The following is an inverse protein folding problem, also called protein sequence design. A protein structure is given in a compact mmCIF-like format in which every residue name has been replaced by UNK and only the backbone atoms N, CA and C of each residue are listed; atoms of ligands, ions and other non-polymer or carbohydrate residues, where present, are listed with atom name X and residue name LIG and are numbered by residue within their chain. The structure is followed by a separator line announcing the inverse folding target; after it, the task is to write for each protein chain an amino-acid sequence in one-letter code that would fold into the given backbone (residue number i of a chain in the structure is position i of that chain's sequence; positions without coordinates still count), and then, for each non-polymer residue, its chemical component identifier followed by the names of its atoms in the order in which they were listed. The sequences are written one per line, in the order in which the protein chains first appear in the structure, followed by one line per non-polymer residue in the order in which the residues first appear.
data_IF_707244963500
#
_entry.id   IF_707244963500
#
_cell.length_a   1.000
_cell.length_b   1.000
_cell.length_c   1.000
_cell.angle_alpha   90.00
_cell.angle_beta   90.00
_cell.angle_gamma   90.00
#
_symmetry.space_group_name_H-M   'P 1'
#
loop_
_entity.id
_entity.type
_entity.pdbx_description
1 polymer ?
#
# COMPACT_ATOMS: atom_id res chain seq x y z
N UNK A 1 16.13 -67.77 -6.53
CA UNK A 1 15.22 -66.88 -5.69
C UNK A 1 16.06 -65.63 -5.65
N UNK A 2 17.34 -65.36 -5.16
CA UNK A 2 17.75 -63.46 -5.24
C UNK A 2 17.54 -62.58 -6.29
N UNK A 3 17.54 -62.99 -7.65
CA UNK A 3 17.15 -62.71 -9.04
C UNK A 3 15.53 -61.81 -8.84
N UNK A 4 14.79 -62.61 -7.98
CA UNK A 4 13.36 -62.63 -8.18
C UNK A 4 12.88 -61.53 -6.60
N UNK A 5 14.02 -61.47 -5.84
CA UNK A 5 13.79 -60.50 -5.00
C UNK A 5 14.32 -59.03 -5.55
N UNK A 6 15.19 -58.65 -5.87
CA UNK A 6 15.86 -57.45 -6.54
C UNK A 6 14.54 -56.91 -7.34
N UNK A 7 14.27 -57.91 -8.73
CA UNK A 7 13.51 -57.55 -9.15
C UNK A 7 11.74 -56.78 -8.75
N UNK A 8 11.24 -57.28 -7.54
CA UNK A 8 10.52 -56.95 -6.75
C UNK A 8 10.52 -55.48 -5.93
N UNK A 9 11.88 -55.61 -6.30
CA UNK A 9 12.52 -54.22 -4.92
C UNK A 9 12.79 -52.79 -5.75
N UNK A 10 13.36 -53.54 -7.14
CA UNK A 10 13.16 -52.35 -8.23
C UNK A 10 11.88 -51.89 -8.54
N UNK A 11 11.11 -52.66 -8.97
CA UNK A 11 9.69 -52.35 -9.86
C UNK A 11 8.73 -51.73 -7.98
N UNK A 12 9.12 -52.09 -7.11
CA UNK A 12 8.67 -50.86 -5.83
C UNK A 12 8.75 -49.70 -5.56
N UNK A 13 10.44 -49.86 -5.76
CA UNK A 13 11.03 -48.08 -6.32
C UNK A 13 10.79 -47.20 -6.68
N UNK A 14 10.77 -48.00 -8.25
CA UNK A 14 10.38 -46.93 -9.25
C UNK A 14 8.55 -46.61 -9.18
N UNK A 15 8.03 -48.13 -8.57
CA UNK A 15 6.10 -47.59 -8.50
C UNK A 15 6.05 -46.62 -7.19
N UNK A 16 6.79 -46.13 -6.37
CA UNK A 16 6.94 -45.37 -5.13
C UNK A 16 7.08 -43.69 -6.01
N UNK A 17 7.99 -43.79 -6.97
CA UNK A 17 8.77 -42.64 -7.62
C UNK A 17 7.36 -42.21 -8.44
N UNK A 18 7.09 -43.11 -9.39
CA UNK A 18 5.57 -42.71 -10.35
C UNK A 18 4.30 -42.52 -9.61
N UNK A 19 4.02 -42.93 -8.40
CA UNK A 19 2.79 -42.70 -7.97
C UNK A 19 3.02 -40.86 -6.98
N UNK A 20 3.87 -40.50 -6.63
CA UNK A 20 4.63 -39.29 -6.07
C UNK A 20 4.42 -38.22 -7.38
N UNK A 21 4.87 -38.37 -8.38
CA UNK A 21 5.22 -37.52 -9.78
C UNK A 21 3.64 -37.58 -10.47
N UNK A 22 2.68 -38.53 -10.20
CA UNK A 22 1.41 -38.60 -10.92
C UNK A 22 0.54 -37.83 -9.65
N UNK A 23 0.77 -37.75 -8.40
CA UNK A 23 0.09 -36.97 -7.44
C UNK A 23 0.68 -35.53 -7.24
N UNK A 24 1.59 -34.98 -7.56
CA UNK A 24 2.22 -33.72 -7.79
C UNK A 24 1.17 -32.80 -9.54
N UNK A 25 1.33 -34.09 -10.21
CA UNK A 25 0.74 -33.79 -11.57
C UNK A 25 -0.82 -33.38 -11.25
N UNK A 26 -1.53 -34.19 -10.46
CA UNK A 26 -2.80 -33.77 -10.30
C UNK A 26 -3.29 -32.99 -9.57
N UNK A 27 -2.16 -32.43 -8.64
CA UNK A 27 -2.47 -31.71 -7.55
C UNK A 27 -2.19 -30.64 -8.28
N UNK A 28 -1.04 -30.29 -9.53
CA UNK A 28 -0.97 -29.15 -10.35
C UNK A 28 -2.21 -29.16 -11.40
N UNK A 29 -2.56 -30.02 -11.68
CA UNK A 29 -4.09 -29.66 -12.65
C UNK A 29 -5.26 -29.73 -11.62
N UNK A 30 -5.14 -30.26 -10.78
CA UNK A 30 -6.17 -29.45 -9.44
C UNK A 30 -6.28 -27.78 -9.34
N UNK A 31 -5.09 -27.72 -8.71
CA UNK A 31 -5.01 -26.34 -8.98
C UNK A 31 -5.05 -25.41 -10.07
N UNK A 32 -5.12 -25.72 -11.28
CA UNK A 32 -5.48 -25.22 -12.85
C UNK A 32 -7.18 -25.45 -12.63
N UNK A 33 -7.66 -25.98 -12.80
CA UNK A 33 -9.19 -26.48 -12.96
C UNK A 33 -9.80 -25.60 -11.81
N UNK A 34 -9.18 -25.38 -11.06
CA UNK A 34 -10.09 -23.80 -9.76
C UNK A 34 -9.88 -22.81 -9.64
N UNK A 35 -8.80 -22.55 -10.30
CA UNK A 35 -8.00 -21.21 -10.86
C UNK A 35 -9.09 -21.14 -12.22
N UNK A 36 -8.91 -22.08 -13.57
CA UNK A 36 -10.56 -21.86 -14.66
C UNK A 36 -11.48 -21.23 -13.64
N UNK A 37 -12.22 -22.45 -12.70
CA UNK A 37 -13.52 -22.59 -12.25
C UNK A 37 -13.90 -20.52 -11.76
N UNK A 38 -12.89 -19.93 -11.11
CA UNK A 38 -12.83 -18.97 -10.19
C UNK A 38 -12.65 -17.74 -11.68
N UNK A 39 -12.12 -17.94 -12.51
CA UNK A 39 -12.05 -17.14 -13.66
C UNK A 39 -13.30 -17.18 -14.50
N UNK A 40 -14.29 -18.48 -14.48
CA UNK A 40 -15.10 -18.00 -15.32
C UNK A 40 -16.52 -17.41 -14.64
N UNK A 41 -16.20 -17.94 -13.27
CA UNK A 41 -17.17 -16.61 -12.52
C UNK A 41 -17.13 -15.96 -12.30
N UNK A 42 -16.03 -15.20 -13.18
CA UNK A 42 -15.84 -13.12 -12.77
C UNK A 42 -16.16 -13.17 -14.05
N UNK A 43 -16.00 -13.90 -14.95
CA UNK A 43 -16.53 -13.38 -16.73
C UNK A 43 -18.12 -13.54 -16.51
N UNK A 44 -18.59 -14.95 -15.82
CA UNK A 44 -19.67 -14.56 -15.95
C UNK A 44 -20.67 -13.82 -14.89
N UNK A 45 -20.35 -13.20 -14.24
CA UNK A 45 -20.59 -11.79 -13.53
C UNK A 45 -21.71 -12.02 -13.50
N UNK A 46 -22.24 -13.04 -13.08
CA UNK A 46 -23.80 -13.66 -12.75
C UNK A 46 -24.01 -13.68 -10.72
N UNK A 47 -25.02 -13.26 -10.47
CA UNK A 47 -25.40 -12.64 -8.76
C UNK A 47 -25.58 -14.00 -8.57
N UNK A 48 -24.70 -14.24 -7.15
CA UNK A 48 -25.14 -15.42 -6.56
C UNK A 48 -24.85 -16.80 -7.09
N UNK A 49 -23.78 -17.10 -8.40
CA UNK A 49 -23.30 -17.74 -8.97
C UNK A 49 -22.22 -18.44 -8.04
N UNK A 50 -20.99 -17.73 -6.63
CA UNK A 50 -20.07 -18.28 -6.45
C UNK A 50 -19.83 -19.99 -5.81
N UNK A 51 -21.57 -20.36 -5.61
CA UNK A 51 -21.10 -21.47 -4.70
C UNK A 51 -21.43 -22.54 -5.74
N UNK A 52 -21.97 -22.65 -7.36
CA UNK A 52 -22.40 -23.22 -7.81
C UNK A 52 -20.43 -23.11 -8.54
N UNK A 53 -19.63 -22.18 -9.17
CA UNK A 53 -18.72 -22.20 -9.35
C UNK A 53 -17.50 -22.69 -8.36
N UNK A 54 -17.63 -22.56 -6.96
CA UNK A 54 -16.76 -23.36 -5.96
C UNK A 54 -16.59 -24.83 -6.10
N UNK A 55 -18.03 -25.28 -6.46
CA UNK A 55 -18.59 -26.70 -6.45
C UNK A 55 -18.17 -27.09 -7.59
N UNK A 56 -17.96 -26.20 -8.98
CA UNK A 56 -17.88 -27.10 -9.75
C UNK A 56 -16.00 -27.07 -10.01
N UNK A 57 -15.20 -26.11 -9.39
CA UNK A 57 -14.14 -26.09 -9.72
C UNK A 57 -13.21 -27.35 -8.50
N UNK A 58 -14.27 -27.98 -7.38
CA UNK A 58 -13.75 -28.64 -6.37
C UNK A 58 -14.17 -30.23 -6.76
N UNK A 59 -15.08 -30.47 -7.97
CA UNK A 59 -15.25 -31.34 -8.63
C UNK A 59 -14.41 -31.89 -9.55
N UNK A 60 -14.38 -30.81 -10.70
CA UNK A 60 -12.68 -30.98 -11.49
C UNK A 60 -11.61 -31.21 -10.82
N UNK A 61 -11.32 -30.60 -9.99
CA UNK A 61 -9.91 -30.75 -9.49
C UNK A 61 -10.12 -32.51 -8.46
N UNK A 62 -11.10 -32.81 -8.12
CA UNK A 62 -11.09 -33.96 -7.31
C UNK A 62 -11.30 -35.16 -8.84
N UNK A 63 -11.57 -34.96 -9.64
CA UNK A 63 -11.71 -35.73 -11.00
C UNK A 63 -10.04 -36.39 -11.43
N UNK A 64 -8.88 -35.39 -11.12
CA UNK A 64 -8.05 -35.28 -11.30
C UNK A 64 -7.01 -37.05 -10.49
N UNK A 65 -7.86 -37.07 -9.47
CA UNK A 65 -7.20 -37.79 -8.86
C UNK A 65 -6.87 -37.31 -7.04
N UNK A 66 -6.13 -38.36 -5.84
CA UNK A 66 -5.71 -37.77 -4.73
C UNK A 66 -4.77 -36.74 -4.43
N UNK A 67 -3.96 -35.98 -5.57
CA UNK A 67 -3.59 -35.02 -5.47
C UNK A 67 -4.43 -33.47 -5.95
N UNK A 68 -5.02 -33.74 -6.79
CA UNK A 68 -6.34 -32.42 -6.69
C UNK A 68 -7.45 -32.28 -5.76
N UNK A 69 -8.24 -33.52 -5.49
CA UNK A 69 -8.70 -33.46 -4.02
C UNK A 69 -7.87 -32.50 -2.56
N UNK A 70 -6.60 -32.62 -2.80
CA UNK A 70 -5.82 -32.10 -1.81
C UNK A 70 -5.56 -30.68 -2.24
N UNK A 71 -5.19 -30.53 -3.32
CA UNK A 71 -5.05 -29.03 -4.46
C UNK A 71 -6.76 -28.37 -3.45
N UNK A 72 -7.79 -29.34 -4.21
CA UNK A 72 -8.85 -28.42 -3.88
C UNK A 72 -9.17 -27.89 -2.40
N UNK A 73 -8.32 -28.75 -1.32
CA UNK A 73 -8.36 -28.54 0.29
C UNK A 73 -8.15 -27.76 0.80
N UNK A 74 -6.68 -27.44 0.10
CA UNK A 74 -5.97 -26.50 0.40
C UNK A 74 -6.17 -25.04 -0.08
N UNK A 75 -6.61 -24.86 -1.21
CA UNK A 75 -7.01 -23.75 -1.86
C UNK A 75 -8.28 -22.96 -1.77
N UNK A 76 -9.01 -23.93 -1.34
CA UNK A 76 -10.61 -23.46 -0.82
C UNK A 76 -10.34 -22.86 0.89
N UNK A 77 -9.41 -23.60 1.44
CA UNK A 77 -9.26 -23.13 3.00
C UNK A 77 -8.54 -21.91 2.85
N UNK A 78 -7.11 -21.56 2.11
CA UNK A 78 -6.19 -20.49 1.67
C UNK A 78 -7.23 -19.51 1.71
N UNK A 79 -7.82 -19.02 0.60
CA UNK A 79 -9.35 -18.04 0.55
C UNK A 79 -10.18 -17.89 1.66
N UNK A 80 -10.72 -18.91 2.40
CA UNK A 80 -11.45 -18.20 3.80
C UNK A 80 -10.03 -17.51 4.93
N UNK A 81 -9.06 -18.04 4.95
CA UNK A 81 -7.98 -18.09 5.91
C UNK A 81 -7.35 -16.36 5.40
N UNK A 82 -7.51 -16.15 3.97
CA UNK A 82 -6.66 -14.83 3.43
C UNK A 82 -7.44 -13.52 3.78
N UNK A 83 -8.93 -14.19 3.63
CA UNK A 83 -10.00 -13.35 3.48
C UNK A 83 -10.41 -13.25 5.09
N UNK A 84 -10.29 -13.87 6.35
CA UNK A 84 -10.51 -13.73 7.58
C UNK A 84 -9.35 -12.53 7.77
N UNK A 85 -8.39 -12.74 7.62
CA UNK A 85 -6.72 -12.23 8.11
C UNK A 85 -7.40 -10.79 7.83
N UNK A 86 -7.79 -10.85 6.06
CA UNK A 86 -7.59 -9.29 5.40
C UNK A 86 -8.88 -8.54 6.40
N UNK A 87 -9.85 -9.28 6.54
CA UNK A 87 -11.08 -8.84 7.09
C UNK A 87 -10.80 -8.42 9.01
N UNK A 88 -9.56 -9.00 9.33
CA UNK A 88 -9.90 -8.75 10.91
C UNK A 88 -8.15 -7.90 10.75
N UNK A 89 -7.31 -7.40 9.91
CA UNK A 89 -6.75 -6.88 9.43
C UNK A 89 -7.30 -5.15 9.54
N UNK A 90 -8.70 -4.82 8.82
CA UNK A 90 -9.39 -4.19 8.36
C UNK A 90 -10.57 -3.46 9.66
N UNK A 91 -10.65 -4.80 10.35
CA UNK A 91 -11.10 -4.41 11.95
C UNK A 91 -10.47 -4.44 12.89
N UNK A 92 -9.57 -4.37 12.58
CA UNK A 92 -8.53 -4.68 13.49
C UNK A 92 -7.55 -3.49 13.82
N UNK A 93 -7.51 -2.47 13.38
CA UNK A 93 -7.31 -0.93 13.43
C UNK A 93 -8.79 -0.57 13.48
N UNK A 94 -8.86 -0.01 15.06
CA UNK A 94 -10.02 0.53 15.57
C UNK A 94 -10.70 1.28 14.14
N UNK A 95 -11.98 1.63 13.89
CA UNK A 95 -12.50 2.13 13.10
C UNK A 95 -12.75 4.18 12.90
N UNK A 96 -12.46 3.88 14.61
CA UNK A 96 -12.11 5.24 14.96
C UNK A 96 -11.18 5.90 14.68
N UNK A 97 -9.71 5.23 15.16
CA UNK A 97 -8.49 5.41 14.82
C UNK A 97 -8.11 6.18 13.43
N UNK A 98 -8.67 5.19 12.54
CA UNK A 98 -8.65 5.50 10.95
C UNK A 98 -9.13 6.67 10.54
N UNK A 99 -10.41 7.02 10.91
CA UNK A 99 -11.56 8.33 10.68
C UNK A 99 -11.06 9.39 11.44
N UNK A 100 -10.28 8.92 12.49
CA UNK A 100 -9.22 10.09 13.09
C UNK A 100 -8.14 10.72 12.41
N UNK A 101 -7.55 9.95 12.19
CA UNK A 101 -6.23 10.07 11.05
C UNK A 101 -7.02 10.87 10.05
N UNK A 102 -7.86 10.27 9.02
CA UNK A 102 -8.11 10.84 7.95
C UNK A 102 -8.59 12.14 8.10
N UNK A 103 -9.61 12.81 9.35
CA UNK A 103 -10.11 13.77 9.81
C UNK A 103 -8.49 15.04 10.31
N UNK A 104 -7.69 14.24 10.48
CA UNK A 104 -6.36 15.09 10.90
C UNK A 104 -5.87 15.30 9.66
N UNK A 105 -5.67 14.48 8.68
CA UNK A 105 -4.61 14.80 7.58
C UNK A 105 -5.56 15.75 6.48
N UNK A 106 -7.05 15.50 6.57
CA UNK A 106 -7.95 16.84 6.00
C UNK A 106 -7.78 17.99 6.63
N UNK A 107 -7.42 17.76 8.04
CA UNK A 107 -7.31 19.19 8.80
C UNK A 107 -5.94 19.97 8.04
N UNK A 108 -5.42 18.90 8.17
CA UNK A 108 -3.65 19.61 8.08
C UNK A 108 -3.39 20.08 6.54
N UNK A 109 -3.91 19.33 5.62
CA UNK A 109 -4.01 19.91 4.27
C UNK A 109 -5.07 21.21 4.37
N UNK A 110 -5.90 21.37 4.47
CA UNK A 110 -6.50 22.63 4.72
C UNK A 110 -5.57 23.82 5.58
N UNK A 111 -4.97 23.49 6.93
CA UNK A 111 -4.04 24.48 7.36
C UNK A 111 -2.50 24.65 5.78
N UNK A 112 -2.15 23.90 5.50
CA UNK A 112 -1.42 24.15 4.61
C UNK A 112 -1.58 25.14 3.38
N UNK A 113 -2.72 24.86 2.55
CA UNK A 113 -3.33 25.40 2.10
C UNK A 113 -3.42 27.01 2.25
N UNK A 114 -3.54 26.98 3.99
CA UNK A 114 -4.17 28.49 4.29
C UNK A 114 -2.80 29.08 4.17
N UNK A 115 -1.51 28.63 4.77
CA UNK A 115 -0.24 28.60 4.94
C UNK A 115 -0.03 29.71 4.01
N UNK A 116 0.01 28.89 2.23
CA UNK A 116 0.21 29.22 1.14
C UNK A 116 -0.48 30.26 0.40
N UNK A 117 -2.18 30.33 0.83
CA UNK A 117 -3.03 30.97 0.59
C UNK A 117 -2.38 32.85 1.03
N UNK A 118 -2.16 32.62 2.98
CA UNK A 118 -1.52 34.39 3.47
C UNK A 118 0.07 34.37 2.44
N UNK A 119 0.88 33.22 2.79
CA UNK A 119 1.92 33.89 1.94
C UNK A 119 2.13 34.60 0.62
N UNK A 120 0.71 33.76 -0.18
CA UNK A 120 0.97 34.72 -1.50
C UNK A 120 -0.11 35.71 -1.53
N UNK A 121 -1.01 36.22 -0.59
CA UNK A 121 -1.78 37.56 -0.28
C UNK A 121 -1.27 38.28 0.95
N UNK A 122 0.34 38.28 1.43
CA UNK A 122 1.05 38.81 2.13
C UNK A 122 2.05 39.45 1.31
N UNK A 123 2.70 38.10 0.26
CA UNK A 123 3.42 39.55 -0.66
C UNK A 123 5.11 39.98 -0.22
N UNK A 124 5.04 39.28 1.16
CA UNK A 124 6.15 39.78 1.94
C UNK A 124 7.68 39.74 1.85
N UNK A 125 8.67 40.49 1.76
CA UNK A 125 9.98 40.06 1.35
C UNK A 125 10.60 38.79 2.84
N UNK A 126 11.21 38.09 1.87
CA UNK A 126 12.02 37.06 3.26
C UNK A 126 10.55 36.37 4.19
N UNK A 127 9.61 36.05 3.87
CA UNK A 127 8.75 35.29 4.49
C UNK A 127 8.36 33.79 4.60
N UNK A 128 8.63 33.19 3.40
CA UNK A 128 8.60 32.15 2.68
C UNK A 128 8.92 31.17 3.75
N UNK A 129 10.05 31.26 4.33
CA UNK A 129 10.37 30.10 5.32
C UNK A 129 9.45 30.30 6.62
N UNK A 130 8.81 31.41 6.99
CA UNK A 130 8.07 31.78 7.92
C UNK A 130 6.81 30.69 7.96
N UNK A 131 5.96 30.70 6.50
CA UNK A 131 4.94 30.59 6.14
C UNK A 131 4.99 28.88 5.80
N UNK A 132 6.15 28.76 5.39
CA UNK A 132 6.21 27.42 5.71
C UNK A 132 6.68 26.28 6.32
N UNK A 133 7.20 27.39 7.77
CA UNK A 133 6.94 26.39 9.16
C UNK A 133 5.81 26.57 9.63
N UNK A 134 5.12 27.63 9.45
CA UNK A 134 3.68 27.97 10.63
C UNK A 134 2.21 27.04 9.26
N UNK A 135 2.95 26.37 8.33
CA UNK A 135 1.98 25.69 8.01
C UNK A 135 1.87 24.22 8.31
N UNK A 136 3.20 23.96 8.60
CA UNK A 136 3.69 22.46 9.05
C UNK A 136 3.02 22.47 10.49
N UNK A 137 3.43 23.26 11.37
CA UNK A 137 3.01 23.48 12.73
C UNK A 137 1.63 23.37 13.17
N UNK A 138 1.11 24.09 12.39
CA UNK A 138 -0.81 23.81 12.44
C UNK A 138 -0.98 22.65 11.72
N UNK A 139 -0.60 22.34 10.73
CA UNK A 139 -1.00 21.10 10.18
C UNK A 139 -0.91 19.97 11.53
N UNK A 140 0.78 20.04 11.88
CA UNK A 140 1.25 18.90 12.58
C UNK A 140 0.49 19.11 14.20
N UNK A 141 0.04 19.77 14.67
CA UNK A 141 -1.14 20.46 16.34
C UNK A 141 -2.28 19.53 15.93
N UNK A 142 -2.87 19.44 14.62
CA UNK A 142 -4.13 18.34 14.22
C UNK A 142 -4.23 17.15 14.63
N UNK A 143 -2.44 16.21 14.73
CA UNK A 143 -2.41 15.25 14.71
C UNK A 143 -1.89 14.05 14.07
N UNK A 144 -1.20 13.03 14.37
CA UNK A 144 -0.11 12.33 13.26
C UNK A 144 -0.72 12.58 11.94
N UNK A 145 -2.13 12.41 11.37
CA UNK A 145 -2.93 12.52 10.59
C UNK A 145 -2.03 14.18 9.38
N UNK A 146 -2.25 14.92 10.67
CA UNK A 146 -1.88 16.51 9.95
C UNK A 146 -0.76 16.53 9.49
N UNK A 147 0.53 16.18 11.12
CA UNK A 147 1.70 15.71 10.49
C UNK A 147 2.15 15.13 9.20
N UNK A 148 1.40 14.33 8.79
CA UNK A 148 1.47 13.21 7.74
C UNK A 148 1.07 14.20 6.28
N UNK A 149 0.05 14.98 6.26
CA UNK A 149 -0.05 15.44 5.43
C UNK A 149 0.92 16.84 5.48
N UNK A 150 1.13 17.37 5.73
CA UNK A 150 2.47 18.20 6.29
C UNK A 150 3.48 17.76 5.50
N UNK A 151 3.83 16.68 5.49
CA UNK A 151 5.20 15.61 4.74
C UNK A 151 4.84 15.64 3.72
N UNK A 152 4.06 14.86 3.31
CA UNK A 152 3.32 15.00 2.31
C UNK A 152 3.71 16.13 0.95
N UNK A 153 2.68 16.97 1.67
CA UNK A 153 2.25 18.17 0.50
C UNK A 153 4.08 18.99 0.36
N UNK A 154 4.72 18.63 1.53
CA UNK A 154 6.00 19.47 1.21
C UNK A 154 7.12 18.80 0.26
N UNK A 155 6.85 17.60 0.63
CA UNK A 155 8.00 17.16 -0.58
C UNK A 155 6.89 17.10 -1.57
N UNK A 156 6.19 16.88 -2.09
CA UNK A 156 5.07 17.43 -3.28
C UNK A 156 5.60 18.42 -4.16
N UNK A 157 5.55 19.42 -2.72
CA UNK A 157 6.19 21.23 -3.51
C UNK A 157 7.52 20.80 -3.79
N UNK A 158 8.51 20.44 -2.83
CA UNK A 158 9.97 20.21 -3.56
C UNK A 158 10.16 19.75 -4.34
N UNK A 159 9.54 18.32 -4.85
CA UNK A 159 9.73 17.61 -6.36
C UNK A 159 8.67 18.77 -7.58
N UNK A 160 8.34 19.30 -7.34
CA UNK A 160 7.64 20.54 -8.69
C UNK A 160 8.28 21.41 -8.49
N UNK A 161 8.55 21.86 -7.69
CA UNK A 161 10.14 23.19 -7.91
C UNK A 161 11.26 22.41 -8.60
N UNK A 162 12.07 21.59 -8.43
CA UNK A 162 12.99 20.78 -9.00
C UNK A 162 12.64 20.40 -10.79
N UNK A 163 11.49 19.88 -10.90
CA UNK A 163 11.32 19.69 -12.15
C UNK A 163 11.26 20.91 -13.03
N UNK A 164 10.88 22.06 -12.17
CA UNK A 164 10.19 23.47 -12.75
C UNK A 164 11.56 24.05 -13.21
N UNK A 165 12.94 23.34 -12.23
CA UNK A 165 14.13 23.87 -12.53
C UNK A 165 14.89 23.27 -13.66
N UNK A 166 14.65 22.16 -13.73
CA UNK A 166 14.96 21.55 -14.62
C UNK A 166 14.75 21.71 -16.37
N UNK A 167 13.56 22.28 -16.13
CA UNK A 167 13.05 22.97 -17.42
C UNK A 167 13.40 24.26 -17.50
N UNK A 168 13.82 25.20 -16.78
CA UNK A 168 13.54 26.30 -16.80
C UNK A 168 15.34 26.83 -17.19
N UNK A 169 16.17 26.17 -16.34
CA UNK A 169 17.72 26.02 -16.20
C UNK A 169 18.52 24.73 -16.86
N UNK A 170 17.92 24.11 -17.47
CA UNK A 170 18.63 22.69 -17.81
C UNK A 170 19.48 21.72 -16.65
N UNK A 171 19.11 22.04 -15.59
CA UNK A 171 19.50 21.43 -14.41
C UNK A 171 18.84 21.32 -13.21
N UNK A 172 18.66 20.52 -12.43
CA UNK A 172 18.06 20.89 -10.89
C UNK A 172 19.03 20.90 -9.45
N UNK A 173 20.08 21.85 -9.93
CA UNK A 173 21.27 22.30 -9.01
C UNK A 173 21.06 23.59 -8.84
N UNK A 174 20.38 24.31 -9.38
CA UNK A 174 19.59 25.69 -9.71
C UNK A 174 18.30 25.74 -8.03
N UNK A 175 19.20 26.04 -7.26
CA UNK A 175 18.25 26.32 -5.76
C UNK A 175 18.26 25.23 -4.81
N UNK A 176 19.23 24.07 -4.66
CA UNK A 176 19.25 23.24 -4.18
C UNK A 176 19.33 23.47 -2.72
N UNK A 177 20.30 24.71 -2.41
CA UNK A 177 20.75 25.49 -0.62
C UNK A 177 19.35 26.01 -0.07
N UNK A 178 18.00 26.71 -1.30
CA UNK A 178 16.82 26.63 -0.98
C UNK A 178 16.15 26.08 -0.52
N UNK A 179 15.54 24.90 -1.33
CA UNK A 179 15.39 23.96 -1.16
C UNK A 179 15.44 23.33 0.68
N UNK A 180 16.98 23.23 0.63
CA UNK A 180 17.33 22.39 1.71
C UNK A 180 16.64 23.72 3.30
N UNK A 181 16.68 25.03 2.60
CA UNK A 181 16.11 25.87 3.77
C UNK A 181 14.74 25.63 3.72
N UNK A 182 13.75 25.54 2.74
CA UNK A 182 12.56 25.13 2.92
C UNK A 182 12.34 24.37 3.66
N UNK A 183 13.22 23.04 3.44
CA UNK A 183 13.20 21.64 4.29
C UNK A 183 13.01 21.62 5.80
N UNK A 184 13.62 22.24 6.38
CA UNK A 184 14.45 22.81 7.47
C UNK A 184 13.51 23.94 7.89
N UNK A 185 12.62 24.67 7.33
CA UNK A 185 11.57 25.41 7.80
C UNK A 185 10.08 24.37 7.94
N UNK A 186 10.38 23.55 7.21
CA UNK A 186 9.06 22.75 6.88
C UNK A 186 9.21 21.74 8.17
N UNK A 187 10.32 21.24 8.30
CA UNK A 187 10.85 20.44 9.95
C UNK A 187 10.24 20.85 11.16
N UNK A 188 11.20 21.98 11.64
CA UNK A 188 10.86 23.06 12.42
C UNK A 188 9.75 23.17 12.94
N UNK A 189 8.72 23.96 11.95
CA UNK A 189 7.53 23.54 11.93
C UNK A 189 6.37 22.22 12.43
N UNK A 190 6.93 20.94 11.58
CA UNK A 190 6.22 20.01 12.16
C UNK A 190 6.91 19.49 13.54
N UNK A 191 8.20 19.64 13.55
CA UNK A 191 8.12 19.04 15.16
C UNK A 191 7.56 20.25 16.37
N UNK A 192 6.76 20.77 16.27
CA UNK A 192 6.05 21.64 16.80
C UNK A 192 6.76 23.15 17.32
N UNK A 193 7.65 23.49 16.76
CA UNK A 193 8.89 24.70 17.51
C UNK A 193 7.88 26.06 16.87
N UNK A 194 8.38 26.88 17.39
CA UNK A 194 7.45 27.83 16.96
C UNK A 194 8.32 28.33 15.76
N UNK A 195 6.96 28.71 14.96
CA UNK A 195 7.04 29.18 13.68
C UNK A 195 7.59 30.78 13.44
N UNK A 196 7.40 31.72 14.75
CA UNK A 196 8.17 33.06 14.66
C UNK A 196 9.57 33.36 14.63
N UNK A 197 10.62 32.04 14.78
CA UNK A 197 12.00 32.01 14.54
C UNK A 197 12.18 32.69 13.23
N UNK A 198 11.54 32.46 11.95
CA UNK A 198 11.42 32.18 10.69
C UNK A 198 10.58 34.12 10.53
N UNK A 199 9.92 34.64 11.45
CA UNK A 199 9.62 36.02 11.14
C UNK A 199 10.24 36.77 10.72
N UNK A 200 9.80 37.36 9.55
CA UNK A 200 10.64 38.84 9.41
C UNK A 200 9.86 39.79 9.90
N UNK A 201 10.83 41.06 9.99
CA UNK A 201 10.47 41.98 10.88
C UNK A 201 9.24 42.85 10.25
N UNK A 202 8.15 43.39 10.66
CA UNK A 202 6.93 44.19 9.60
C UNK A 202 5.99 43.07 9.37
N UNK A 203 6.57 41.56 9.15
CA UNK A 203 5.28 40.92 9.33
C UNK A 203 3.91 41.58 9.65
N UNK A 204 2.85 41.92 8.95
CA UNK A 204 1.90 41.88 9.70
C UNK A 204 1.20 40.96 10.64
N UNK A 205 0.50 41.24 11.71
CA UNK A 205 0.29 40.39 12.84
C UNK A 205 -0.85 39.25 12.69
N UNK A 206 -1.92 39.79 11.95
CA UNK A 206 -2.73 38.82 11.27
C UNK A 206 -2.43 37.85 10.94
N UNK A 207 -0.72 37.34 10.32
CA UNK A 207 -0.50 36.28 9.90
C UNK A 207 0.48 35.33 10.47
#
# INVERSE_FOLDING_TARGET
MKLFTGLIFCSLALGVSSQWYAFFGEAAQGAWDMMRAYSDMREANYKNSDKYFHARGNYDAAQRGPGGVWAAEKISRMKLFLGILLGSLVLGVSSQSWLTFLREAGQGTRDMMRAYSDMREANYKNSDKYFHARGNYDAAKRGPGGAWAAEKISNARENLQRVTDFFKYGDSSHGVEDSKADQAANEWGRSGKDPNHFRPPGLPDKY
#
